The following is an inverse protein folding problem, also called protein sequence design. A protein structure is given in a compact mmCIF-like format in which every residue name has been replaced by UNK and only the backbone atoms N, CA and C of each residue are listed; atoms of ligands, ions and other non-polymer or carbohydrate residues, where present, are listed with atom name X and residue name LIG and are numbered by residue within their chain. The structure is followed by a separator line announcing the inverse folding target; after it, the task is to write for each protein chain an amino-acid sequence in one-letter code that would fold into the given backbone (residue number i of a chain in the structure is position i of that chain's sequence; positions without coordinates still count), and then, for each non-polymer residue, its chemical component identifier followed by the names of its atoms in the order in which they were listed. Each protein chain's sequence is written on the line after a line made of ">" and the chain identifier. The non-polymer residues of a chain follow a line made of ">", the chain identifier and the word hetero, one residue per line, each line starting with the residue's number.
data_IF_318228113226
#
_entry.id   IF_318228113226
#
_cell.length_a   1.000
_cell.length_b   1.000
_cell.length_c   1.000
_cell.angle_alpha   90.00
_cell.angle_beta   90.00
_cell.angle_gamma   90.00
#
_symmetry.space_group_name_H-M   'P 1'
#
loop_
_entity.id
_entity.type
_entity.pdbx_description
1 polymer ?
#
# COMPACT_ATOMS: atom_id res chain seq x y z
N UNK A 1 -30.75 38.78 6.05
CA UNK A 1 -29.03 38.30 6.12
C UNK A 1 -28.69 37.26 6.09
N UNK A 2 -28.52 36.02 5.73
CA UNK A 2 -28.22 34.90 6.01
C UNK A 2 -26.74 34.56 6.15
N UNK A 3 -26.21 34.26 6.54
CA UNK A 3 -24.52 33.78 6.98
C UNK A 3 -24.65 32.93 5.96
N UNK A 4 -24.18 32.22 4.87
CA UNK A 4 -23.33 30.77 4.08
C UNK A 4 -22.30 30.30 4.79
N UNK A 5 -22.79 29.48 5.93
CA UNK A 5 -21.31 28.12 6.36
C UNK A 5 -20.90 27.65 5.03
N UNK A 6 -20.13 28.05 5.04
CA UNK A 6 -19.05 26.95 3.97
C UNK A 6 -18.35 25.39 4.52
N UNK A 7 -19.47 24.52 4.31
CA UNK A 7 -19.21 23.10 4.37
C UNK A 7 -17.75 22.95 4.17
N UNK A 8 -16.75 22.65 4.78
CA UNK A 8 -15.62 21.74 4.35
C UNK A 8 -15.87 20.22 3.84
N UNK A 9 -15.06 20.47 3.09
CA UNK A 9 -14.84 19.04 2.15
C UNK A 9 -14.50 18.05 2.64
N UNK A 10 -14.90 16.54 3.40
CA UNK A 10 -14.72 15.65 4.34
C UNK A 10 -13.21 14.90 3.53
N UNK A 11 -12.88 14.81 2.08
CA UNK A 11 -11.74 14.30 1.41
C UNK A 11 -10.60 14.91 2.00
N UNK A 12 -10.31 16.30 2.56
CA UNK A 12 -8.76 16.89 2.79
C UNK A 12 -8.22 16.04 3.97
N UNK A 13 -9.69 16.06 5.33
CA UNK A 13 -9.14 15.79 6.60
C UNK A 13 -8.01 14.51 6.55
N UNK A 14 -8.24 13.87 5.88
CA UNK A 14 -8.09 12.33 6.26
C UNK A 14 -6.55 12.34 5.99
N UNK A 15 -5.87 13.17 5.79
CA UNK A 15 -4.45 13.07 5.04
C UNK A 15 -3.37 13.26 6.65
N UNK A 16 -3.54 13.98 7.46
CA UNK A 16 -2.74 14.55 8.76
C UNK A 16 -2.41 14.22 9.79
N UNK A 17 -2.88 12.60 10.22
CA UNK A 17 -2.37 11.70 11.71
C UNK A 17 -1.94 10.70 11.39
N UNK A 18 -2.42 9.66 10.64
CA UNK A 18 -1.35 8.69 10.26
C UNK A 18 0.15 8.61 10.31
N UNK A 19 0.47 9.59 9.27
CA UNK A 19 1.82 10.11 8.43
C UNK A 19 2.53 11.13 9.47
N UNK A 20 2.06 11.94 10.24
CA UNK A 20 2.82 12.57 10.85
C UNK A 20 4.38 12.63 12.16
N UNK A 21 5.05 11.77 11.53
CA UNK A 21 5.58 10.52 11.99
C UNK A 21 6.73 10.37 11.49
N UNK A 22 6.54 10.02 9.58
CA UNK A 22 7.62 9.93 9.17
C UNK A 22 8.15 11.19 7.57
N UNK A 23 7.19 12.28 7.91
CA UNK A 23 7.31 13.30 7.07
C UNK A 23 8.09 14.49 7.32
N UNK A 24 8.77 14.54 8.92
CA UNK A 24 9.23 15.68 9.02
C UNK A 24 10.72 16.04 8.83
N UNK A 25 11.23 15.03 8.08
CA UNK A 25 12.96 15.28 7.53
C UNK A 25 12.91 15.74 6.36
N UNK A 26 12.36 15.98 5.58
CA UNK A 26 12.91 16.85 4.41
C UNK A 26 12.22 17.73 3.49
N UNK A 27 11.46 18.69 4.88
CA UNK A 27 10.68 19.74 4.38
C UNK A 27 11.23 21.46 4.64
N UNK A 28 12.44 21.50 4.73
CA UNK A 28 12.91 22.33 4.99
C UNK A 28 14.61 23.33 4.16
N UNK A 29 14.50 22.14 2.83
CA UNK A 29 15.23 22.86 2.07
C UNK A 29 14.96 23.39 0.60
N UNK A 30 13.42 23.40 0.64
CA UNK A 30 13.06 23.81 -0.46
C UNK A 30 12.85 25.11 -1.00
N UNK A 31 13.52 26.23 0.19
CA UNK A 31 12.90 27.62 -0.18
C UNK A 31 13.99 28.85 -0.42
N UNK A 32 15.34 28.47 -0.92
CA UNK A 32 16.23 29.17 -1.00
C UNK A 32 17.00 28.72 -2.56
N UNK A 33 16.19 29.23 -3.49
CA UNK A 33 16.34 29.42 -5.06
C UNK A 33 15.84 29.76 -6.41
N UNK A 34 15.09 31.03 -6.59
CA UNK A 34 14.23 31.89 -7.26
C UNK A 34 14.70 30.91 -8.23
N UNK A 35 13.71 30.30 -9.23
CA UNK A 35 13.74 29.76 -11.17
C UNK A 35 13.08 31.31 -11.69
N UNK A 36 13.33 31.54 -12.54
CA UNK A 36 12.25 32.10 -14.32
C UNK A 36 11.03 31.53 -14.08
N UNK A 37 9.92 32.33 -14.30
CA UNK A 37 8.66 31.84 -14.42
C UNK A 37 8.89 31.68 -15.58
N UNK A 38 8.22 30.18 -16.35
CA UNK A 38 8.42 29.77 -18.09
C UNK A 38 7.52 30.98 -18.75
N UNK A 39 8.08 32.01 -19.99
CA UNK A 39 7.32 32.40 -20.52
C UNK A 39 6.91 32.07 -21.60
N UNK A 40 5.47 32.49 -21.70
CA UNK A 40 4.64 32.23 -22.69
C UNK A 40 5.15 32.27 -24.02
N UNK A 41 4.88 30.80 -25.17
CA UNK A 41 5.35 31.03 -26.87
C UNK A 41 5.23 32.30 -27.27
N UNK A 42 6.00 32.82 -27.66
CA UNK A 42 5.71 33.73 -28.93
C UNK A 42 5.08 33.08 -30.02
N UNK A 43 4.20 33.74 -30.79
CA UNK A 43 4.08 32.40 -32.73
C UNK A 43 4.93 33.17 -33.28
N UNK A 44 5.61 31.97 -34.25
CA UNK A 44 6.80 32.00 -35.05
C UNK A 44 6.44 32.95 -36.18
N UNK A 45 7.18 33.86 -36.46
CA UNK A 45 6.79 34.50 -37.71
C UNK A 45 6.83 33.70 -39.11
N UNK A 46 5.70 34.09 -39.60
CA UNK A 46 5.71 33.65 -41.11
C UNK A 46 6.74 34.17 -42.21
N UNK A 47 7.85 32.81 -42.87
CA UNK A 47 8.17 33.17 -44.34
C UNK A 47 9.18 32.97 -44.81
N UNK A 48 9.81 31.31 -44.75
CA UNK A 48 10.21 31.01 -45.90
C UNK A 48 9.81 29.85 -46.69
N UNK A 49 9.71 29.75 -48.14
CA UNK A 49 9.61 28.93 -48.94
C UNK A 49 10.61 27.51 -48.88
N UNK A 50 10.09 26.52 -48.17
CA UNK A 50 10.79 25.11 -48.35
C UNK A 50 9.86 24.51 -49.26
N UNK A 51 10.10 23.63 -50.61
CA UNK A 51 9.99 22.97 -51.43
C UNK A 51 9.01 21.55 -50.54
N UNK A 52 8.17 21.08 -51.07
CA UNK A 52 7.40 20.21 -50.64
C UNK A 52 7.90 18.82 -50.43
N UNK A 53 8.90 18.88 -49.30
CA UNK A 53 9.13 17.44 -48.80
C UNK A 53 8.07 16.99 -47.80
N UNK A 54 7.08 15.74 -48.25
CA UNK A 54 6.05 14.78 -47.44
C UNK A 54 7.09 14.47 -46.14
N UNK A 55 7.11 15.87 -45.21
CA UNK A 55 6.97 15.65 -43.63
C UNK A 55 6.10 14.55 -43.18
N UNK A 56 6.94 12.88 -43.11
CA UNK A 56 6.67 12.12 -42.40
C UNK A 56 6.55 12.80 -40.91
N UNK A 57 5.07 12.73 -40.07
CA UNK A 57 5.46 12.80 -38.60
C UNK A 57 5.75 11.79 -38.00
N UNK A 58 6.65 12.61 -37.25
CA UNK A 58 7.62 11.98 -36.29
C UNK A 58 7.05 10.40 -35.23
N UNK A 59 7.69 9.95 -35.15
CA UNK A 59 7.52 8.23 -34.92
C UNK A 59 7.83 8.69 -33.25
N UNK A 60 6.80 7.41 -32.47
CA UNK A 60 7.23 7.52 -31.30
C UNK A 60 8.14 7.75 -30.24
N UNK A 61 8.89 6.78 -30.85
CA UNK A 61 10.33 6.66 -30.05
C UNK A 61 10.86 7.94 -30.38
N UNK A 62 10.78 8.92 -31.59
CA UNK A 62 11.08 10.31 -31.92
C UNK A 62 10.77 11.33 -30.41
N UNK A 63 9.33 11.28 -30.40
CA UNK A 63 8.54 12.09 -29.87
C UNK A 63 9.17 11.75 -28.43
N UNK A 64 9.23 10.33 -28.05
CA UNK A 64 9.67 10.48 -26.45
C UNK A 64 11.21 10.48 -25.94
N UNK A 65 12.41 10.45 -27.46
CA UNK A 65 13.69 10.62 -26.96
C UNK A 65 13.79 11.85 -27.40
N UNK A 66 13.00 13.23 -27.58
CA UNK A 66 13.28 14.10 -27.61
C UNK A 66 12.77 14.87 -26.05
N UNK A 67 11.82 14.37 -25.44
CA UNK A 67 10.82 14.80 -24.55
C UNK A 67 12.15 14.23 -23.40
N UNK A 68 12.71 12.81 -23.37
CA UNK A 68 14.18 12.50 -22.48
C UNK A 68 15.23 13.47 -22.79
N UNK A 69 15.08 13.98 -23.64
CA UNK A 69 16.81 15.01 -24.11
C UNK A 69 16.42 16.51 -23.37
N UNK A 70 15.44 16.67 -23.19
CA UNK A 70 14.93 17.92 -21.99
C UNK A 70 14.92 18.12 -20.84
N UNK A 71 14.96 16.47 -20.06
CA UNK A 71 15.13 16.31 -18.98
C UNK A 71 16.58 15.55 -18.59
N UNK A 72 17.16 15.12 -19.37
CA UNK A 72 18.85 14.18 -19.01
C UNK A 72 19.48 14.71 -20.15
N UNK A 73 20.98 14.67 -20.03
CA UNK A 73 21.88 14.32 -21.09
C UNK A 73 22.58 13.70 -21.09
N UNK A 74 21.80 12.55 -20.54
CA UNK A 74 22.60 11.01 -20.59
C UNK A 74 21.35 9.88 -20.93
N UNK A 75 21.47 9.07 -22.13
CA UNK A 75 20.32 7.90 -22.42
C UNK A 75 20.52 7.34 -21.34
N UNK A 76 21.28 6.82 -20.51
CA UNK A 76 21.62 5.83 -19.57
C UNK A 76 21.48 6.38 -18.33
N UNK A 77 20.40 7.65 -17.89
CA UNK A 77 19.45 7.95 -16.89
C UNK A 77 18.10 7.35 -17.34
N UNK A 78 17.70 6.84 -18.37
CA UNK A 78 16.32 6.01 -18.43
C UNK A 78 16.48 4.81 -19.00
N UNK A 79 15.59 4.12 -18.86
CA UNK A 79 15.29 2.61 -19.13
C UNK A 79 14.03 2.44 -19.20
N UNK A 80 13.08 2.32 -20.67
CA UNK A 80 12.22 2.22 -20.46
C UNK A 80 11.50 0.98 -21.51
N UNK A 81 10.46 -0.04 -21.12
CA UNK A 81 9.88 -0.81 -22.16
C UNK A 81 8.50 -0.78 -21.78
N UNK A 82 8.20 -0.63 -23.47
CA UNK A 82 6.31 -0.77 -23.66
C UNK A 82 5.71 -1.75 -24.26
N UNK A 83 4.96 -2.59 -24.03
CA UNK A 83 5.05 -3.81 -24.92
C UNK A 83 2.90 -3.93 -24.77
N UNK A 84 2.54 -4.34 -25.87
CA UNK A 84 1.19 -4.98 -25.94
C UNK A 84 0.66 -6.74 -25.53
N UNK A 85 -0.68 -6.57 -25.48
CA UNK A 85 -0.94 -7.75 -25.12
C UNK A 85 -0.35 -8.80 -25.75
N UNK A 86 -0.08 -8.80 -26.85
CA UNK A 86 0.30 -10.29 -27.75
C UNK A 86 1.79 -9.72 -27.79
N UNK A 87 1.85 -9.32 -26.65
CA UNK A 87 4.13 -9.26 -26.93
C UNK A 87 4.53 -8.18 -27.89
N UNK A 88 3.97 -7.22 -28.85
CA UNK A 88 4.62 -6.98 -29.27
C UNK A 88 5.44 -5.31 -28.68
N UNK A 89 6.64 -5.04 -28.50
CA UNK A 89 7.52 -3.58 -28.26
C UNK A 89 6.59 -2.30 -29.05
N UNK A 90 6.12 -1.98 -28.43
CA UNK A 90 5.78 -0.34 -28.77
C UNK A 90 6.84 0.77 -28.96
N UNK A 91 7.48 0.53 -27.72
CA UNK A 91 8.72 1.56 -27.45
C UNK A 91 9.76 0.88 -26.47
N UNK A 92 10.80 1.48 -26.70
CA UNK A 92 11.87 0.54 -26.06
C UNK A 92 13.07 1.83 -26.23
N UNK A 93 13.59 1.97 -24.69
CA UNK A 93 14.93 2.97 -24.47
C UNK A 93 15.84 1.80 -23.78
N UNK A 94 16.95 1.81 -23.70
CA UNK A 94 17.90 0.84 -22.25
C UNK A 94 17.30 -0.72 -21.74
N UNK A 95 16.40 -1.28 -22.63
CA UNK A 95 15.40 -2.42 -22.10
C UNK A 95 16.15 -3.21 -21.10
N UNK A 96 17.33 -4.05 -21.61
CA UNK A 96 18.09 -4.64 -20.72
C UNK A 96 19.10 -3.84 -19.98
N UNK A 97 19.25 -3.03 -19.60
CA UNK A 97 20.21 -2.21 -19.01
C UNK A 97 19.13 -2.48 -17.35
N UNK A 98 20.35 -2.47 -15.88
CA UNK A 98 19.67 -3.02 -14.83
C UNK A 98 19.33 -1.70 -14.05
N UNK A 99 18.37 -1.26 -13.39
CA UNK A 99 17.93 -0.23 -12.67
C UNK A 99 17.22 -0.44 -11.66
N UNK A 100 17.53 0.53 -10.59
CA UNK A 100 17.13 0.65 -8.95
C UNK A 100 15.19 0.59 -9.30
N UNK A 101 14.44 -0.56 -8.95
CA UNK A 101 12.57 -0.10 -9.23
C UNK A 101 12.18 0.33 -8.51
N UNK A 102 12.81 0.95 -7.17
CA UNK A 102 12.49 0.93 -5.70
C UNK A 102 11.30 0.39 -5.31
N UNK A 103 9.90 1.58 -4.82
CA UNK A 103 8.91 0.30 -4.75
C UNK A 103 7.98 0.05 -5.50
N UNK A 104 8.63 -0.23 -6.94
CA UNK A 104 7.99 -1.30 -8.26
C UNK A 104 8.61 -2.23 -7.22
N UNK A 105 9.56 -3.07 -6.77
CA UNK A 105 9.33 -4.24 -5.87
C UNK A 105 8.46 -4.62 -5.10
N UNK A 106 7.71 -4.04 -4.40
CA UNK A 106 6.77 -4.59 -4.16
C UNK A 106 5.74 -5.52 -4.49
N UNK A 107 5.63 -4.89 -6.07
CA UNK A 107 5.01 -5.92 -6.98
C UNK A 107 5.30 -7.30 -6.93
N UNK A 108 7.02 -7.62 -7.39
CA UNK A 108 7.33 -8.67 -7.15
C UNK A 108 7.24 -9.40 -5.76
N UNK A 109 6.97 -8.74 -4.57
CA UNK A 109 6.49 -9.31 -3.36
C UNK A 109 5.03 -9.66 -3.17
N UNK A 110 4.16 -8.44 -3.54
CA UNK A 110 3.28 -9.14 -3.88
C UNK A 110 2.70 -10.66 -4.68
N UNK A 111 3.06 -10.36 -5.22
CA UNK A 111 3.05 -11.96 -6.72
C UNK A 111 3.44 -12.96 -6.08
N UNK A 112 4.60 -12.88 -5.21
CA UNK A 112 5.35 -14.03 -4.67
C UNK A 112 4.65 -14.81 -3.38
N UNK A 113 3.69 -13.49 -2.63
CA UNK A 113 2.83 -14.15 -1.42
C UNK A 113 1.66 -14.34 -2.21
N UNK A 114 1.09 -14.15 -3.17
CA UNK A 114 -0.25 -14.48 -3.71
C UNK A 114 0.15 -15.45 -4.31
N UNK A 115 0.96 -16.15 -4.94
CA UNK A 115 1.15 -17.91 -5.31
C UNK A 115 1.30 -18.58 -4.49
N UNK A 116 1.96 -18.11 -3.27
CA UNK A 116 1.51 -19.30 -2.14
C UNK A 116 0.96 -18.86 -0.94
N UNK A 117 -0.16 -17.70 -1.13
CA UNK A 117 -1.33 -17.86 0.09
C UNK A 117 -2.89 -17.50 -0.86
N UNK A 118 -4.04 -18.25 -0.23
CA UNK A 118 -5.04 -17.62 -1.12
C UNK A 118 -5.05 -16.24 -0.90
N UNK A 119 -6.06 -15.11 -1.90
CA UNK A 119 -6.41 -14.04 -1.79
C UNK A 119 -7.26 -13.64 -0.39
N UNK A 120 -7.81 -15.12 -0.25
CA UNK A 120 -8.83 -14.55 0.70
C UNK A 120 -7.90 -15.14 2.17
N UNK A 121 -6.73 -15.44 2.45
CA UNK A 121 -5.97 -15.94 3.56
C UNK A 121 -5.91 -14.63 4.50
N UNK A 122 -5.97 -15.08 5.82
CA UNK A 122 -6.44 -14.00 6.98
C UNK A 122 -5.35 -14.44 7.59
N UNK A 123 -4.36 -13.42 8.64
CA UNK A 123 -3.63 -13.20 9.67
C UNK A 123 -4.98 -13.63 10.96
N UNK A 124 -4.09 -14.27 11.89
CA UNK A 124 -4.97 -14.70 12.84
C UNK A 124 -4.19 -14.15 14.60
N UNK A 125 -5.12 -13.23 14.78
CA UNK A 125 -4.40 -13.01 16.44
C UNK A 125 -5.73 -13.68 17.20
N UNK A 126 -4.80 -14.59 18.61
CA UNK A 126 -5.36 -15.18 19.25
C UNK A 126 -5.39 -14.37 20.53
N UNK A 127 -6.67 -13.99 21.25
CA UNK A 127 -6.47 -13.96 22.38
C UNK A 127 -7.58 -15.36 23.32
N UNK A 128 -6.50 -15.41 24.17
CA UNK A 128 -6.65 -16.34 25.64
C UNK A 128 -6.12 -16.28 26.40
N UNK A 129 -6.70 -17.02 28.09
CA UNK A 129 -6.54 -16.69 29.37
C UNK A 129 -6.20 -17.93 30.04
N UNK A 130 -5.50 -17.29 31.27
CA UNK A 130 -5.51 -18.15 32.30
C UNK A 130 -6.04 -18.28 33.82
N UNK A 131 -6.45 -19.08 34.49
CA UNK A 131 -7.28 -18.47 35.40
C UNK A 131 -8.80 -18.79 35.25
N UNK A 132 -9.49 -18.39 35.44
CA UNK A 132 -11.28 -18.14 35.95
C UNK A 132 -11.66 -17.12 35.16
N UNK A 133 -13.28 -17.10 34.88
CA UNK A 133 -13.90 -15.90 34.17
C UNK A 133 -15.09 -16.02 35.32
N UNK A 134 -14.90 -15.01 36.00
CA UNK A 134 -16.21 -14.30 37.30
C UNK A 134 -17.06 -13.40 35.95
N UNK A 135 -18.50 -14.13 35.82
CA UNK A 135 -19.28 -13.62 34.80
C UNK A 135 -20.00 -12.27 36.08
N UNK A 136 -20.69 -12.46 36.81
CA UNK A 136 -20.99 -11.23 37.86
C UNK A 136 -20.21 -10.24 37.43
N UNK A 137 -18.99 -10.23 37.82
CA UNK A 137 -18.03 -9.01 38.23
C UNK A 137 -17.69 -8.76 36.63
N UNK A 138 -17.88 -9.56 36.03
CA UNK A 138 -17.77 -9.15 34.47
C UNK A 138 -15.79 -9.11 34.04
N UNK A 139 -14.65 -9.76 35.23
CA UNK A 139 -13.51 -9.75 35.52
C UNK A 139 -13.11 -11.25 34.80
N UNK A 140 -11.86 -11.35 34.21
CA UNK A 140 -11.33 -11.99 33.99
C UNK A 140 -10.23 -12.29 35.07
N UNK A 141 -10.21 -13.27 36.21
CA UNK A 141 -9.21 -13.28 37.06
C UNK A 141 -7.76 -14.03 36.97
N UNK A 142 -7.06 -13.58 35.81
CA UNK A 142 -6.14 -14.36 35.24
C UNK A 142 -5.25 -13.40 34.54
N UNK A 143 -4.86 -14.02 33.70
CA UNK A 143 -3.65 -13.01 32.04
C UNK A 143 -4.85 -13.57 31.43
N UNK A 144 -4.62 -11.94 30.71
CA UNK A 144 -5.20 -12.02 29.09
C UNK A 144 -3.95 -12.64 27.95
N UNK A 145 -3.74 -13.48 27.55
CA UNK A 145 -2.78 -14.10 26.69
C UNK A 145 -2.98 -13.02 24.96
N UNK A 146 -2.26 -12.93 24.67
CA UNK A 146 -2.23 -12.22 22.78
C UNK A 146 -1.11 -12.60 22.14
N UNK A 147 -1.83 -13.70 21.02
CA UNK A 147 -0.47 -14.46 20.10
C UNK A 147 -1.23 -13.94 18.95
N UNK A 148 0.06 -13.46 18.35
CA UNK A 148 0.16 -13.17 16.59
C UNK A 148 1.44 -13.86 16.36
N UNK A 149 0.91 -13.81 15.00
CA UNK A 149 2.10 -14.17 13.72
C UNK A 149 2.53 -13.11 12.70
N UNK A 150 3.33 -12.15 13.26
CA UNK A 150 3.65 -11.03 12.39
C UNK A 150 2.27 -10.42 11.41
N UNK A 151 1.22 -10.06 11.75
CA UNK A 151 0.38 -9.32 11.51
C UNK A 151 0.43 -8.40 10.87
N UNK A 152 0.25 -7.88 9.62
CA UNK A 152 0.52 -6.25 9.46
C UNK A 152 -0.85 -5.29 9.49
N UNK A 153 -1.22 -5.65 9.99
CA UNK A 153 -2.84 -4.62 10.34
C UNK A 153 -3.25 -4.59 11.35
N UNK A 154 -2.67 -5.21 12.49
CA UNK A 154 -2.89 -4.80 13.88
C UNK A 154 -2.45 -3.33 14.19
N UNK A 155 -3.35 -2.15 14.29
CA UNK A 155 -3.13 -1.17 14.36
C UNK A 155 -4.36 -1.02 15.22
N UNK A 156 -4.36 0.81 16.27
CA UNK A 156 -5.52 1.53 17.16
C UNK A 156 -6.81 0.61 16.67
N UNK A 157 -7.37 0.76 15.12
CA UNK A 157 -8.76 0.49 14.89
C UNK A 157 -8.73 -0.70 15.56
N UNK A 158 -8.13 -1.96 14.83
CA UNK A 158 -8.00 -3.08 15.42
C UNK A 158 -8.14 -3.71 16.72
N UNK A 159 -7.31 -2.72 17.53
CA UNK A 159 -7.26 -2.81 19.02
C UNK A 159 -9.12 -2.47 19.96
N UNK A 160 -9.64 -1.25 19.31
CA UNK A 160 -10.67 -1.14 19.25
C UNK A 160 -11.59 -1.59 19.37
N UNK A 161 -11.65 -2.73 17.85
CA UNK A 161 -12.39 -3.59 17.57
C UNK A 161 -12.53 -4.59 18.36
N UNK A 162 -11.29 -5.19 19.29
CA UNK A 162 -11.10 -6.10 20.13
C UNK A 162 -11.69 -6.17 20.93
N UNK A 163 -11.39 -4.37 21.53
CA UNK A 163 -12.10 -4.05 23.01
C UNK A 163 -13.41 -4.11 23.10
N UNK A 164 -13.86 -3.60 21.39
CA UNK A 164 -15.97 -3.54 21.55
C UNK A 164 -15.87 -5.45 21.48
N UNK A 165 -15.43 -5.94 21.25
CA UNK A 165 -15.70 -7.42 21.51
C UNK A 165 -15.09 -8.32 22.93
N UNK A 166 -14.05 -7.70 23.15
CA UNK A 166 -13.77 -8.35 24.75
C UNK A 166 -15.48 -7.69 25.77
N UNK A 167 -16.06 -6.39 25.30
CA UNK A 167 -16.80 -6.41 26.47
C UNK A 167 -18.63 -6.92 25.88
N UNK A 168 -18.25 -7.20 24.80
CA UNK A 168 -19.37 -8.39 24.49
C UNK A 168 -19.05 -9.32 24.92
N UNK A 169 -18.30 -9.75 24.71
CA UNK A 169 -17.55 -11.48 25.53
C UNK A 169 -18.03 -11.08 27.22
N UNK A 170 -18.38 -9.88 27.70
CA UNK A 170 -18.64 -9.95 29.26
C UNK A 170 -17.40 -9.83 30.04
N UNK A 171 -16.43 -9.42 29.66
CA UNK A 171 -14.82 -9.37 29.99
C UNK A 171 -14.96 -7.49 30.00
N UNK A 172 -15.24 -6.78 31.04
CA UNK A 172 -14.76 -5.27 31.47
C UNK A 172 -13.67 -4.65 32.22
N UNK A 173 -12.56 -6.03 32.97
CA UNK A 173 -11.50 -6.51 33.81
C UNK A 173 -10.77 -7.36 33.40
N UNK A 174 -9.21 -7.05 33.85
CA UNK A 174 -8.38 -8.57 33.82
C UNK A 174 -7.63 -7.92 35.12
N UNK A 175 -7.67 -8.82 36.04
CA UNK A 175 -7.01 -8.62 37.07
C UNK A 175 -5.26 -9.04 36.88
N UNK A 176 -5.50 -10.02 35.91
CA UNK A 176 -3.70 -10.46 35.87
C UNK A 176 -3.51 -9.57 34.95
N UNK A 177 -2.01 -9.95 34.21
CA UNK A 177 -1.54 -8.84 33.03
C UNK A 177 -1.46 -9.90 31.74
N UNK A 178 -0.85 -8.45 30.78
CA UNK A 178 -1.00 -8.97 29.22
C UNK A 178 0.08 -9.74 29.08
N UNK A 179 -0.22 -11.34 28.59
CA UNK A 179 1.20 -12.01 28.11
C UNK A 179 0.89 -12.16 26.72
N UNK A 180 2.30 -11.60 25.90
CA UNK A 180 2.70 -11.17 24.48
C UNK A 180 3.42 -12.18 24.29
N UNK A 181 2.57 -12.85 22.37
CA UNK A 181 4.11 -13.76 21.80
C UNK A 181 4.93 -12.43 20.91
N UNK A 182 6.27 -13.58 20.62
CA UNK A 182 7.09 -12.81 20.02
C UNK A 182 6.54 -11.88 18.90
N UNK A 183 5.96 -12.84 18.10
CA UNK A 183 5.64 -12.53 16.71
C UNK A 183 4.23 -11.31 16.72
N UNK A 184 4.00 -11.28 17.89
CA UNK A 184 3.15 -9.61 17.93
C UNK A 184 3.72 -8.40 17.61
N UNK A 185 3.25 -8.15 16.24
CA UNK A 185 3.43 -6.87 15.45
C UNK A 185 2.19 -5.30 15.66
N UNK A 186 1.93 -4.43 16.51
CA UNK A 186 1.41 -3.39 16.73
C UNK A 186 1.80 -2.02 15.20
N UNK A 187 0.41 -1.65 14.55
CA UNK A 187 1.24 -0.26 14.35
C UNK A 187 2.50 -0.59 13.09
N UNK A 188 2.66 -1.67 12.69
CA UNK A 188 3.94 -2.20 12.14
C UNK A 188 5.33 -1.98 12.67
N UNK A 189 5.57 -1.17 13.80
CA UNK A 189 6.79 -1.47 14.10
C UNK A 189 7.28 -2.06 15.49
N UNK A 190 6.29 -1.60 16.57
CA UNK A 190 6.45 -2.39 18.03
C UNK A 190 5.90 -3.97 17.68
N UNK A 191 7.23 -4.22 18.72
CA UNK A 191 6.96 -5.77 18.33
C UNK A 191 6.92 -6.35 20.11
N UNK A 192 6.45 -7.25 20.37
CA UNK A 192 7.01 -8.39 21.77
C UNK A 192 6.20 -7.32 22.71
N UNK A 193 6.62 -7.30 23.57
CA UNK A 193 6.15 -6.18 25.29
C UNK A 193 5.94 -4.82 24.98
N UNK A 194 6.46 -4.41 23.91
CA UNK A 194 6.62 -2.96 23.16
C UNK A 194 5.32 -2.77 22.63
N UNK A 195 4.41 -3.91 21.89
CA UNK A 195 3.71 -3.42 21.15
C UNK A 195 2.35 -4.19 22.52
N UNK A 196 2.72 -4.50 23.06
CA UNK A 196 1.51 -5.05 24.43
C UNK A 196 1.38 -4.75 25.37
N UNK A 197 2.33 -2.75 25.58
CA UNK A 197 2.34 -1.79 26.34
C UNK A 197 1.44 -0.74 25.74
N UNK A 198 1.57 -0.70 24.27
CA UNK A 198 0.78 -0.33 23.65
C UNK A 198 -1.28 -0.23 23.43
N UNK A 199 -0.61 -1.43 23.48
CA UNK A 199 -2.57 -2.35 23.58
C UNK A 199 -2.79 -1.87 24.94
N UNK A 200 -2.75 -2.24 26.49
CA UNK A 200 -2.50 -2.01 27.52
C UNK A 200 -2.98 -0.35 27.85
N UNK A 201 -2.32 0.44 26.81
CA UNK A 201 -2.37 1.81 27.28
C UNK A 201 -3.68 2.24 26.20
N UNK A 202 -4.12 1.23 25.34
CA UNK A 202 -4.77 1.61 24.19
C UNK A 202 -6.83 0.93 24.42
N UNK A 203 -6.21 -0.19 25.55
CA UNK A 203 -7.55 -1.20 25.54
C UNK A 203 -7.73 -0.30 27.16
N UNK A 204 -6.91 0.34 27.95
CA UNK A 204 -7.46 0.50 29.02
C UNK A 204 -7.51 2.61 28.84
N UNK A 205 -8.93 2.70 28.80
CA UNK A 205 -9.59 4.73 29.07
C UNK A 205 -8.61 5.11 30.69
N UNK A 206 -8.69 5.02 30.83
CA UNK A 206 -7.71 5.33 32.46
C UNK A 206 -5.94 5.51 31.58
N UNK A 207 -6.13 4.91 30.71
CA UNK A 207 -4.23 5.23 30.42
C UNK A 207 -4.34 6.63 29.32
N UNK A 208 -5.30 6.82 28.57
CA UNK A 208 -5.31 7.12 27.45
C UNK A 208 -4.46 7.84 27.34
N UNK A 209 -3.63 8.92 25.99
CA UNK A 209 -3.12 9.63 25.99
C UNK A 209 -3.83 10.94 24.97
N UNK A 210 -3.79 12.42 24.62
CA UNK A 210 -4.19 12.79 23.58
C UNK A 210 -4.17 11.88 22.25
N UNK A 211 -2.86 11.08 21.55
CA UNK A 211 -3.38 10.19 20.59
C UNK A 211 -4.28 8.84 20.73
N UNK A 212 -4.48 8.49 21.97
CA UNK A 212 -5.70 7.06 21.86
C UNK A 212 -7.01 8.39 22.22
N UNK A 213 -7.41 9.05 22.43
CA UNK A 213 -8.40 10.22 22.21
C UNK A 213 -8.50 10.31 20.80
N UNK A 214 -7.28 10.59 20.09
CA UNK A 214 -7.39 11.11 18.23
C UNK A 214 -7.82 9.82 17.58
N UNK A 215 -7.12 9.11 18.02
CA UNK A 215 -7.32 7.48 17.39
C UNK A 215 -8.95 6.46 17.38
N UNK A 216 -9.32 6.85 18.76
CA UNK A 216 -10.76 6.61 18.45
C UNK A 216 -12.00 7.18 18.20
N UNK A 217 -11.30 8.72 18.20
CA UNK A 217 -12.55 9.65 17.02
C UNK A 217 -12.19 9.16 15.46
N UNK A 218 -10.88 8.72 14.97
CA UNK A 218 -10.67 8.01 13.66
C UNK A 218 -11.74 6.79 13.76
N UNK A 219 -11.07 6.02 14.40
CA UNK A 219 -12.11 4.52 14.24
C UNK A 219 -13.27 4.80 14.20
N UNK A 220 -13.83 6.04 14.79
CA UNK A 220 -15.36 6.21 14.94
C UNK A 220 -15.44 6.42 13.06
N UNK A 221 -15.12 8.08 13.14
CA UNK A 221 -15.19 7.98 11.64
C UNK A 221 -14.88 7.07 10.45
N UNK A 222 -13.93 6.08 10.45
CA UNK A 222 -13.63 4.59 10.00
C UNK A 222 -14.88 3.83 9.93
N UNK A 223 -15.39 3.51 10.90
CA UNK A 223 -16.77 2.87 10.81
C UNK A 223 -17.81 3.33 10.34
N UNK A 224 -18.20 5.10 10.07
CA UNK A 224 -19.07 5.81 10.06
C UNK A 224 -18.98 5.41 8.50
N UNK A 225 -17.62 6.33 7.88
CA UNK A 225 -17.23 6.00 6.37
C UNK A 225 -17.90 3.92 5.54
N UNK A 226 -17.22 3.34 6.53
CA UNK A 226 -17.94 1.62 6.01
C UNK A 226 -19.36 1.56 6.32
N UNK A 227 -19.95 2.28 6.76
CA UNK A 227 -21.30 1.98 7.09
C UNK A 227 -21.64 1.04 7.70
N UNK A 228 -20.60 0.88 9.10
CA UNK A 228 -20.22 0.03 10.18
C UNK A 228 -21.70 0.33 11.17
N UNK A 229 -22.26 -0.76 12.24
CA UNK A 229 -22.92 0.15 13.42
C UNK A 229 -21.99 0.00 14.31
N UNK A 230 -22.25 1.79 15.11
CA UNK A 230 -21.76 2.16 16.03
C UNK A 230 -22.48 2.45 17.14
N UNK A 231 -22.14 1.00 17.90
CA UNK A 231 -23.34 1.28 19.02
C UNK A 231 -23.06 2.01 20.51
N UNK A 232 -21.95 3.11 20.51
CA UNK A 232 -21.80 3.77 21.38
C UNK A 232 -20.59 4.54 20.80
N UNK A 233 -20.32 5.81 20.73
CA UNK A 233 -19.49 7.11 20.67
C UNK A 233 -18.58 7.07 21.70
N UNK A 234 -18.93 6.50 22.90
CA UNK A 234 -18.38 6.29 23.98
C UNK A 234 -17.57 5.56 24.25
N UNK A 235 -16.28 5.19 24.41
CA UNK A 235 -15.37 4.24 24.64
C UNK A 235 -15.87 3.93 26.05
N UNK A 236 -15.69 2.26 26.18
CA UNK A 236 -15.68 1.71 27.60
C UNK A 236 -14.53 0.70 27.56
N UNK A 237 -13.83 0.12 26.64
CA UNK A 237 -12.70 -0.02 27.32
C UNK A 237 -12.32 -1.47 28.09
N UNK A 238 -11.07 -2.03 28.56
CA UNK A 238 -11.22 -2.61 29.47
C UNK A 238 -10.11 -2.57 30.68
N UNK A 239 -10.52 -2.52 31.55
CA UNK A 239 -9.85 -1.84 32.99
C UNK A 239 -8.60 -3.04 32.85
N UNK A 240 -6.81 -3.29 33.16
CA UNK A 240 -5.59 -3.74 33.84
C UNK A 240 -5.60 -3.37 34.98
N UNK A 241 -5.94 -4.40 35.92
CA UNK A 241 -5.38 -3.87 36.98
C UNK A 241 -4.39 -4.14 37.67
N UNK A 242 -3.02 -5.38 37.13
CA UNK A 242 -2.24 -5.58 37.76
C UNK A 242 -1.18 -4.32 36.81
N UNK A 243 -1.90 -3.78 35.39
CA UNK A 243 -1.12 -2.49 34.32
C UNK A 243 0.61 -3.40 34.25
N UNK A 244 0.78 -4.35 33.66
CA UNK A 244 2.03 -5.29 33.33
C UNK A 244 1.63 -6.32 32.09
N UNK A 245 2.94 -5.92 31.81
CA UNK A 245 3.28 -6.66 30.13
C UNK A 245 4.53 -7.94 30.35
N UNK A 246 3.79 -8.76 29.71
CA UNK A 246 5.59 -10.05 29.83
C UNK A 246 5.25 -10.55 28.26
N UNK A 247 6.50 -11.25 28.33
CA UNK A 247 6.62 -11.99 27.22
C UNK A 247 5.65 -12.96 27.69
N UNK A 248 5.17 -13.79 26.97
CA UNK A 248 4.71 -14.99 27.18
C UNK A 248 5.65 -16.10 27.26
N UNK A 249 5.49 -16.82 27.92
CA UNK A 249 6.10 -18.34 28.20
C UNK A 249 5.67 -19.50 27.64
N UNK A 250 4.61 -19.68 26.88
CA UNK A 250 3.69 -20.88 26.50
C UNK A 250 3.68 -22.01 27.28
N UNK A 251 3.74 -22.36 28.73
CA UNK A 251 4.27 -23.24 29.34
C UNK A 251 2.73 -23.25 30.06
N UNK A 252 1.96 -22.53 30.50
CA UNK A 252 0.47 -22.24 31.11
C UNK A 252 -0.29 -22.88 30.50
N UNK A 253 -1.46 -23.50 31.19
CA UNK A 253 -2.30 -24.07 30.68
C UNK A 253 -3.26 -22.85 30.46
N UNK A 254 -3.89 -22.80 28.71
CA UNK A 254 -4.71 -21.49 28.10
C UNK A 254 -5.88 -22.22 27.83
N UNK A 255 -7.24 -21.19 28.08
CA UNK A 255 -8.27 -21.02 27.48
C UNK A 255 -8.54 -20.02 26.33
N UNK A 256 -9.15 -20.79 25.53
CA UNK A 256 -9.28 -20.10 24.25
C UNK A 256 -10.80 -18.64 24.74
N UNK A 257 -10.18 -17.75 23.95
CA UNK A 257 -11.14 -16.34 24.47
C UNK A 257 -11.81 -15.99 23.13
N UNK A 258 -11.32 -15.47 22.00
CA UNK A 258 -10.82 -14.74 20.59
C UNK A 258 -10.65 -15.29 19.98
N UNK A 259 -10.84 -15.30 18.33
CA UNK A 259 -9.80 -14.99 17.50
C UNK A 259 -10.22 -13.61 16.76
N UNK A 260 -9.29 -12.42 16.53
CA UNK A 260 -9.41 -11.55 15.96
C UNK A 260 -8.87 -12.08 14.19
N UNK A 261 -9.65 -12.05 13.32
CA UNK A 261 -8.85 -12.26 11.38
C UNK A 261 -9.02 -11.37 11.07
N UNK A 262 -7.49 -11.01 10.57
CA UNK A 262 -7.23 -9.33 9.58
C UNK A 262 -8.54 -9.48 8.53
N UNK A 263 -7.80 -8.20 7.96
CA UNK A 263 -8.87 -8.30 6.23
C UNK A 263 -8.00 -9.34 5.38
N UNK A 264 -9.12 -9.59 4.53
CA UNK A 264 -7.69 -10.84 2.98
C UNK A 264 -6.59 -10.07 2.86
N UNK A 265 -5.66 -10.97 2.73
CA UNK A 265 -4.13 -10.50 2.71
C UNK A 265 -4.48 -9.44 0.73
N UNK A 266 -5.27 -9.84 0.03
CA UNK A 266 -5.10 -9.27 -0.91
C UNK A 266 -6.00 -7.41 -0.83
N UNK A 267 -6.51 -7.33 0.67
CA UNK A 267 -6.82 -5.84 0.76
C UNK A 267 -5.30 -5.59 1.44
N UNK A 268 -5.00 -6.15 1.75
CA UNK A 268 -3.79 -5.77 2.41
C UNK A 268 -2.86 -5.11 1.63
N UNK A 269 -2.32 -6.06 0.95
CA UNK A 269 -1.78 -5.72 -0.51
C UNK A 269 -2.37 -4.91 -1.38
N UNK A 270 -3.52 -4.43 -1.43
CA UNK A 270 -3.92 -3.14 -2.31
C UNK A 270 -3.47 -1.73 -1.54
N UNK A 271 -3.50 -2.12 0.06
CA UNK A 271 -3.05 -0.65 0.72
C UNK A 271 -1.62 -0.79 1.04
N UNK A 272 -0.85 -1.64 1.08
CA UNK A 272 0.52 -1.71 0.65
C UNK A 272 0.88 -1.00 -0.20
N UNK A 273 0.83 -1.44 -1.32
CA UNK A 273 1.25 -0.95 -3.12
C UNK A 273 0.47 0.54 -2.86
N UNK A 274 -0.79 0.69 -2.29
CA UNK A 274 -1.32 2.14 -3.16
C UNK A 274 -0.66 3.31 -2.22
N UNK A 275 -0.14 3.08 -1.08
CA UNK A 275 0.48 3.84 -0.13
C UNK A 275 1.81 3.91 -0.20
N UNK A 276 2.57 2.96 -0.89
CA UNK A 276 3.93 2.43 -0.66
C UNK A 276 4.86 1.88 0.45
N UNK A 277 4.12 1.38 1.42
CA UNK A 277 4.33 1.06 2.86
C UNK A 277 5.25 0.27 2.78
N UNK A 278 6.33 0.09 3.38
CA UNK A 278 7.77 -0.58 3.92
C UNK A 278 7.94 -1.63 4.49
N UNK A 279 6.85 -0.61 5.55
CA UNK A 279 6.92 -2.21 6.37
C UNK A 279 6.07 -3.39 6.49
N UNK A 280 5.08 -2.60 5.52
CA UNK A 280 4.34 -3.95 5.33
C UNK A 280 5.11 -4.85 4.78
N UNK A 281 5.39 -4.37 2.98
CA UNK A 281 6.12 -4.75 2.88
C UNK A 281 7.20 -5.65 3.07
N UNK A 282 7.79 -5.79 3.72
CA UNK A 282 8.85 -6.52 5.06
C UNK A 282 7.70 -7.66 5.42
N UNK A 283 7.54 -7.20 6.29
CA UNK A 283 6.19 -8.14 6.92
C UNK A 283 5.92 -9.31 6.04
N UNK A 284 5.07 -8.75 4.60
CA UNK A 284 4.29 -9.41 3.76
C UNK A 284 5.56 -10.69 3.31
N UNK A 285 6.76 -10.00 2.64
CA UNK A 285 7.98 -10.62 2.22
C UNK A 285 8.60 -11.70 3.44
N UNK A 286 7.98 -11.49 4.70
CA UNK A 286 8.68 -12.70 5.47
C UNK A 286 8.30 -14.13 5.45
N UNK A 287 6.55 -13.81 4.83
CA UNK A 287 6.02 -15.07 4.24
C UNK A 287 6.78 -16.02 3.42
N UNK A 288 7.33 -15.49 2.38
CA UNK A 288 7.55 -15.66 1.23
C UNK A 288 9.56 -15.96 1.41
N UNK A 289 9.98 -16.15 2.61
CA UNK A 289 11.28 -16.27 2.64
C UNK A 289 12.10 -14.82 2.66
N UNK A 290 12.00 -13.73 2.63
CA UNK A 290 12.40 -12.69 2.48
C UNK A 290 12.29 -12.25 1.03
N UNK A 291 13.75 -11.05 0.85
CA UNK A 291 14.62 -10.70 -0.54
C UNK A 291 14.98 -11.96 -1.52
N UNK A 292 14.98 -12.66 -0.95
CA UNK A 292 16.16 -14.51 -1.43
C UNK A 292 14.66 -15.18 -2.27
N UNK A 293 13.36 -15.23 -1.23
CA UNK A 293 12.48 -15.99 -1.21
C UNK A 293 11.29 -14.72 -3.03
N UNK A 294 11.35 -14.23 -2.65
CA UNK A 294 11.17 -13.00 -3.22
C UNK A 294 12.15 -13.28 -4.76
N UNK A 295 13.34 -13.06 -5.18
CA UNK A 295 14.19 -13.15 -5.92
C UNK A 295 13.98 -14.53 -6.83
N UNK A 296 13.87 -15.78 -6.01
CA UNK A 296 13.61 -17.15 -6.53
C UNK A 296 12.39 -16.87 -7.05
N UNK A 297 10.92 -16.95 -6.06
CA UNK A 297 9.70 -16.35 -7.34
C UNK A 297 9.92 -15.85 -8.64
N UNK A 298 10.69 -14.43 -8.80
CA UNK A 298 11.06 -14.07 -10.28
C UNK A 298 11.80 -15.14 -10.81
N UNK A 299 12.87 -15.56 -10.85
CA UNK A 299 13.75 -16.56 -11.58
C UNK A 299 12.48 -17.51 -12.19
N UNK A 300 11.86 -18.26 -11.15
CA UNK A 300 11.42 -19.66 -11.28
C UNK A 300 9.97 -19.24 -12.23
N UNK A 301 9.11 -18.44 -11.90
CA UNK A 301 8.01 -17.96 -12.30
C UNK A 301 7.63 -17.12 -13.36
N UNK A 302 8.21 -16.20 -13.08
CA UNK A 302 8.44 -14.80 -13.88
C UNK A 302 9.44 -15.38 -15.29
N UNK A 303 10.41 -16.40 -14.56
CA UNK A 303 11.43 -16.59 -15.76
C UNK A 303 12.19 -15.55 -16.08
N UNK A 304 12.50 -14.91 -15.22
CA UNK A 304 13.90 -13.96 -15.40
C UNK A 304 15.13 -14.70 -15.68
N UNK A 305 16.15 -14.29 -16.22
CA UNK A 305 17.94 -14.87 -15.79
C UNK A 305 18.44 -13.84 -14.47
N UNK A 306 19.28 -15.10 -13.72
CA UNK A 306 19.38 -14.98 -12.22
C UNK A 306 20.27 -13.01 -12.61
N UNK A 307 20.77 -12.94 -13.80
CA UNK A 307 21.37 -11.42 -13.68
C UNK A 307 20.62 -10.35 -14.17
N UNK A 308 19.23 -10.90 -14.47
CA UNK A 308 18.25 -9.66 -14.82
C UNK A 308 17.65 -9.19 -13.54
N UNK A 309 18.09 -9.44 -12.24
CA UNK A 309 17.39 -9.01 -11.20
C UNK A 309 18.54 -9.11 -9.58
N UNK A 310 18.57 -8.70 -8.84
CA UNK A 310 19.17 -8.67 -7.56
C UNK A 310 18.36 -7.84 -6.37
N UNK A 311 17.38 -8.39 -5.25
CA UNK A 311 16.90 -8.10 -4.70
C UNK A 311 17.86 -8.09 -2.83
N UNK A 312 17.75 -6.59 -2.32
CA UNK A 312 18.01 -7.02 -1.15
C UNK A 312 17.08 -6.71 -0.12
N UNK A 313 15.61 -5.76 -0.56
CA UNK A 313 15.04 -5.73 0.05
C UNK A 313 13.34 -5.82 -0.37
N UNK A 314 12.58 -6.33 0.23
CA UNK A 314 11.34 -6.91 -0.13
C UNK A 314 10.14 -5.53 -0.65
N UNK A 315 10.84 -3.95 -0.36
CA UNK A 315 10.27 -3.33 -0.01
C UNK A 315 10.34 -2.24 -1.33
N UNK A 316 11.97 -2.50 -1.92
CA UNK A 316 12.80 -1.50 -2.32
C UNK A 316 13.36 -0.58 -2.43
N UNK A 317 13.37 -0.62 -0.85
CA UNK A 317 14.95 0.25 -0.28
C UNK A 317 16.39 -0.53 -0.49
N UNK A 318 17.13 -0.36 -0.32
CA UNK A 318 18.71 -0.61 -0.59
C UNK A 318 18.96 -0.59 -2.58
N UNK A 319 19.65 -1.23 -2.68
CA UNK A 319 20.36 -1.36 -4.15
C UNK A 319 19.50 -2.34 -4.92
N UNK A 320 18.54 -2.70 -4.74
CA UNK A 320 17.73 -3.70 -5.45
C UNK A 320 17.66 -3.14 -7.05
N UNK A 321 18.13 -3.96 -8.07
CA UNK A 321 18.11 -3.73 -9.79
C UNK A 321 17.13 -4.83 -10.22
N UNK A 322 16.70 -4.65 -11.53
CA UNK A 322 15.60 -5.40 -12.46
C UNK A 322 15.74 -4.27 -13.75
N UNK A 323 15.47 -4.88 -15.01
CA UNK A 323 15.95 -4.29 -16.07
C UNK A 323 14.43 -4.18 -16.21
N UNK A 324 14.29 -3.30 -17.23
CA UNK A 324 12.68 -2.60 -17.73
C UNK A 324 11.78 -3.83 -18.47
N UNK A 325 12.28 -4.48 -19.11
CA UNK A 325 12.19 -5.71 -20.01
C UNK A 325 11.73 -6.70 -18.57
N UNK A 326 12.15 -7.01 -17.82
CA UNK A 326 12.17 -8.13 -17.08
C UNK A 326 11.13 -7.48 -16.45
N UNK A 327 10.71 -5.65 -15.68
CA UNK A 327 9.72 -5.61 -14.78
C UNK A 327 8.19 -5.42 -15.95
N UNK A 328 8.29 -5.97 -17.34
CA UNK A 328 7.27 -5.88 -17.98
C UNK A 328 6.80 -7.16 -17.98
N UNK A 329 7.63 -8.23 -18.18
CA UNK A 329 7.70 -9.41 -17.90
C UNK A 329 6.40 -10.06 -16.78
N UNK A 330 7.14 -9.16 -15.23
CA UNK A 330 5.80 -9.23 -14.07
C UNK A 330 5.01 -8.66 -14.46
N UNK A 331 4.75 -7.58 -15.03
CA UNK A 331 3.30 -6.96 -15.15
C UNK A 331 2.42 -7.70 -15.65
N UNK A 332 2.87 -8.49 -16.86
CA UNK A 332 2.14 -9.71 -17.76
C UNK A 332 1.76 -10.87 -17.14
N UNK A 333 3.02 -11.19 -16.00
CA UNK A 333 2.54 -12.43 -15.23
C UNK A 333 1.54 -11.86 -13.76
N UNK A 334 1.57 -10.86 -13.86
CA UNK A 334 0.77 -10.20 -12.87
C UNK A 334 -0.65 -10.15 -13.51
N UNK A 335 -0.52 -9.72 -14.83
CA UNK A 335 -2.28 -9.92 -15.08
C UNK A 335 -2.64 -11.20 -15.94
N UNK A 336 -1.65 -12.47 -16.24
CA UNK A 336 -2.14 -13.76 -16.51
C UNK A 336 -2.98 -13.97 -15.09
N UNK A 337 -1.90 -13.65 -14.07
CA UNK A 337 -2.26 -14.43 -12.76
C UNK A 337 -3.81 -14.13 -12.36
N UNK A 338 -4.01 -12.80 -12.58
CA UNK A 338 -5.45 -12.07 -12.10
C UNK A 338 -6.51 -12.56 -13.23
N UNK A 339 -6.15 -12.89 -14.27
CA UNK A 339 -7.03 -13.52 -15.04
C UNK A 339 -7.59 -15.09 -14.48
N UNK A 340 -6.37 -15.56 -14.67
CA UNK A 340 -6.60 -16.89 -14.06
C UNK A 340 -7.08 -16.98 -12.51
N UNK A 341 -7.02 -16.44 -11.52
CA UNK A 341 -7.62 -16.39 -10.16
C UNK A 341 -9.10 -15.60 -9.91
N UNK A 342 -9.80 -14.97 -11.18
CA UNK A 342 -10.85 -13.46 -11.46
C UNK A 342 -10.67 -12.40 -10.40
N UNK A 343 -9.34 -12.18 -10.46
CA UNK A 343 -9.26 -11.01 -9.74
C UNK A 343 -8.69 -9.77 -11.12
N UNK A 344 -9.07 -8.52 -10.34
CA UNK A 344 -8.18 -7.48 -11.30
C UNK A 344 -7.06 -6.95 -10.98
N UNK A 345 -6.10 -6.82 -11.95
CA UNK A 345 -5.23 -5.91 -11.76
C UNK A 345 -5.30 -4.52 -11.25
N UNK A 346 -6.82 -4.01 -10.86
CA UNK A 346 -6.82 -2.66 -9.69
C UNK A 346 -7.40 -3.36 -8.24
N UNK A 347 -7.32 -4.43 -7.98
CA UNK A 347 -6.79 -5.12 -6.66
C UNK A 347 -5.66 -5.46 -6.23
N UNK A 348 -5.05 -5.49 -7.37
CA UNK A 348 -3.37 -5.55 -6.70
C UNK A 348 -2.90 -3.68 -6.45
N UNK A 349 -2.98 -2.90 -7.55
CA UNK A 349 -2.22 -1.70 -7.43
C UNK A 349 -3.26 -0.82 -7.33
N UNK A 350 -2.91 0.14 -7.44
CA UNK A 350 -3.57 1.92 -7.53
C UNK A 350 -3.85 2.10 -8.79
N UNK A 351 -5.05 3.01 -9.06
CA UNK A 351 -5.86 3.26 -9.98
C UNK A 351 -5.08 4.93 -10.42
N UNK A 352 -4.47 5.37 -11.39
CA UNK A 352 -4.35 7.15 -11.67
C UNK A 352 -5.21 7.85 -11.53
N UNK A 353 -5.03 9.07 -10.57
CA UNK A 353 -6.40 10.11 -10.38
C UNK A 353 -7.68 9.11 -9.79
N UNK A 354 -7.90 8.17 -9.08
CA UNK A 354 -8.46 7.84 -8.63
C UNK A 354 -8.19 7.42 -7.44
N UNK A 355 -7.79 6.28 -7.24
CA UNK A 355 -7.70 5.81 -6.05
C UNK A 355 -6.54 6.73 -5.05
N UNK A 356 -6.90 6.88 -3.66
CA UNK A 356 -5.95 7.36 -2.71
C UNK A 356 -4.62 6.86 -2.98
N UNK A 357 -3.54 7.57 -2.24
CA UNK A 357 -1.92 7.18 -2.02
C UNK A 357 -1.24 7.50 -3.18
N UNK A 358 -0.56 6.92 -3.55
CA UNK A 358 0.66 7.64 -4.19
C UNK A 358 0.24 8.15 -6.04
N UNK A 359 -0.67 7.66 -6.60
CA UNK A 359 -0.90 8.20 -7.70
C UNK A 359 -2.31 8.90 -7.34
N UNK A 360 -2.91 9.50 -6.41
CA UNK A 360 -4.07 10.36 -6.17
C UNK A 360 -4.42 11.56 -6.96
N UNK A 361 -2.81 12.29 -7.06
CA UNK A 361 -2.57 13.26 -8.15
C UNK A 361 -2.29 12.99 -9.48
N UNK A 362 -1.96 11.83 -9.89
CA UNK A 362 -1.08 11.34 -11.00
C UNK A 362 -2.17 11.31 -12.16
N UNK A 363 -1.57 11.62 -13.28
CA UNK A 363 -2.96 11.31 -14.13
C UNK A 363 -4.73 11.80 -14.13
N UNK A 364 -4.38 12.86 -13.73
CA UNK A 364 -5.75 13.59 -13.55
C UNK A 364 -6.45 14.11 -15.11
N UNK A 365 -5.28 14.34 -15.99
CA UNK A 365 -5.66 14.32 -17.07
C UNK A 365 -7.30 13.40 -17.75
N UNK A 366 -8.47 14.27 -18.81
CA UNK A 366 -9.26 13.59 -19.01
C UNK A 366 -9.14 12.30 -19.77
N UNK A 367 -7.92 12.40 -20.48
CA UNK A 367 -8.07 11.30 -21.52
C UNK A 367 -7.05 9.88 -20.56
N UNK A 368 -7.01 10.47 -19.58
CA UNK A 368 -5.68 9.55 -18.82
C UNK A 368 -6.44 9.03 -17.07
N UNK A 369 -7.48 9.56 -16.84
CA UNK A 369 -7.93 8.99 -15.26
C UNK A 369 -8.71 8.01 -15.45
N UNK A 370 -8.19 6.99 -14.70
CA UNK A 370 -8.65 5.61 -15.24
C UNK A 370 -8.01 4.77 -15.31
N UNK A 371 -7.17 5.10 -16.37
CA UNK A 371 -6.64 4.11 -17.48
C UNK A 371 -5.58 3.89 -16.94
N UNK A 372 -4.58 4.15 -15.98
CA UNK A 372 -3.29 3.66 -15.72
C UNK A 372 -3.18 3.33 -14.29
N UNK A 373 -2.91 1.73 -14.00
CA UNK A 373 -2.85 1.03 -12.98
C UNK A 373 -1.99 0.81 -12.80
N UNK A 374 -0.55 1.67 -11.67
CA UNK A 374 0.72 0.90 -11.43
C UNK A 374 0.81 1.45 -9.75
N UNK A 375 2.49 1.18 -9.71
CA UNK A 375 3.12 1.26 -9.10
C UNK A 375 4.21 2.21 -8.99
N UNK A 376 4.25 2.77 -8.36
CA UNK A 376 5.33 4.28 -8.28
C UNK A 376 6.87 3.82 -7.47
N UNK A 377 7.69 4.01 -7.86
CA UNK A 377 8.91 3.73 -7.26
C UNK A 377 10.06 5.21 -6.40
N UNK A 378 10.61 5.69 -5.67
CA UNK A 378 11.11 6.82 -5.17
C UNK A 378 12.11 6.43 -4.03
N UNK A 379 13.30 6.37 -4.96
CA UNK A 379 14.52 7.04 -3.99
C UNK A 379 14.80 8.36 -3.74
N UNK A 380 16.36 8.73 -3.17
CA UNK A 380 16.73 9.53 -3.17
C UNK A 380 17.54 10.91 -4.78
N UNK A 381 17.58 9.55 -5.73
CA UNK A 381 17.87 9.60 -7.47
C UNK A 381 17.12 8.40 -7.91
N UNK A 382 15.88 7.96 -7.55
CA UNK A 382 15.45 7.06 -8.49
C UNK A 382 14.13 7.68 -8.44
N UNK A 383 13.42 7.27 -10.16
CA UNK A 383 11.92 7.37 -9.98
C UNK A 383 11.87 6.18 -11.02
N UNK A 384 10.71 5.80 -10.39
CA UNK A 384 9.97 4.67 -11.24
C UNK A 384 8.53 4.61 -10.88
N UNK A 385 8.12 3.95 -12.40
CA UNK A 385 6.59 3.74 -12.87
C UNK A 385 6.79 2.13 -13.49
N UNK A 386 5.96 1.80 -13.15
CA UNK A 386 5.82 0.39 -14.14
C UNK A 386 3.91 -0.22 -13.30
N UNK A 387 3.20 -0.89 -14.55
CA UNK A 387 2.07 -1.54 -14.23
C UNK A 387 1.45 -1.77 -15.65
N UNK A 388 0.04 -1.23 -16.06
CA UNK A 388 -0.85 -1.59 -17.46
C UNK A 388 -1.35 -0.21 -17.32
N UNK A 389 -1.03 -0.26 -18.62
CA UNK A 389 -2.32 1.09 -19.23
C UNK A 389 -3.35 0.39 -20.16
N UNK A 390 -4.31 1.00 -19.76
CA UNK A 390 -5.79 0.53 -20.82
C UNK A 390 -5.71 1.49 -21.95
N UNK A 391 -5.77 1.09 -23.09
CA UNK A 391 -5.95 1.97 -24.24
C UNK A 391 -7.04 2.17 -25.04
N UNK A 392 -7.37 3.02 -26.17
CA UNK A 392 -8.66 2.35 -26.71
C UNK A 392 -8.71 1.56 -28.16
N UNK A 393 -7.40 2.02 -28.78
CA UNK A 393 -7.08 1.46 -29.68
C UNK A 393 -6.28 -0.15 -29.69
N UNK A 394 -5.54 -0.41 -28.55
CA UNK A 394 -4.64 -1.20 -28.59
C UNK A 394 -5.00 -2.56 -27.39
N UNK A 395 -5.89 -2.04 -26.62
CA UNK A 395 -6.15 -2.44 -25.24
C UNK A 395 -5.14 -2.22 -23.95
N UNK A 396 -5.49 -3.11 -23.28
CA UNK A 396 -4.12 -3.05 -22.46
C UNK A 396 -2.32 -3.04 -22.76
N UNK A 397 -1.62 -2.53 -22.10
CA UNK A 397 -0.28 -1.60 -22.74
C UNK A 397 0.35 -1.77 -21.10
N UNK A 398 1.09 -2.94 -21.04
CA UNK A 398 2.40 -3.36 -19.79
C UNK A 398 3.83 -2.41 -20.18
N UNK A 399 3.85 -1.54 -18.95
CA UNK A 399 5.05 -0.26 -18.67
C UNK A 399 5.71 -0.64 -18.05
N UNK A 400 7.10 -0.38 -18.01
CA UNK A 400 8.14 -0.25 -17.00
C UNK A 400 9.14 1.05 -17.24
N UNK A 401 8.73 2.17 -16.71
CA UNK A 401 9.66 3.48 -16.80
C UNK A 401 10.26 3.32 -15.41
N UNK A 402 11.78 3.09 -15.33
CA UNK A 402 12.71 3.18 -14.35
C UNK A 402 14.01 4.47 -14.68
N UNK A 403 14.53 5.02 -13.73
CA UNK A 403 14.61 6.25 -14.03
C UNK A 403 15.90 6.84 -13.21
N UNK A 404 17.09 7.32 -13.30
CA UNK A 404 18.24 7.86 -12.53
C UNK A 404 17.75 9.54 -12.93
N UNK A 405 17.72 9.95 -11.29
CA UNK A 405 17.27 11.51 -11.48
C UNK A 405 16.80 11.87 -10.51
N UNK A 406 16.50 13.27 -10.84
CA UNK A 406 15.83 13.92 -9.44
C UNK A 406 14.24 13.53 -9.29
N UNK A 407 13.84 13.04 -8.35
CA UNK A 407 12.45 12.67 -8.77
C UNK A 407 11.07 13.39 -9.22
N UNK A 408 11.17 14.88 -8.70
CA UNK A 408 10.15 15.68 -9.23
C UNK A 408 10.07 15.85 -10.22
N UNK A 409 11.15 16.44 -11.42
CA UNK A 409 11.37 15.95 -12.93
C UNK A 409 11.09 14.65 -13.52
N UNK A 410 11.49 13.78 -13.00
CA UNK A 410 10.93 12.51 -13.35
C UNK A 410 9.83 11.66 -13.48
N UNK A 411 9.16 12.38 -12.69
CA UNK A 411 7.75 11.85 -12.13
C UNK A 411 6.89 12.83 -13.79
N UNK A 412 7.25 14.30 -14.11
CA UNK A 412 6.41 15.02 -14.83
C UNK A 412 6.79 14.30 -16.31
N UNK A 413 8.23 13.71 -16.57
CA UNK A 413 8.88 13.30 -17.37
C UNK A 413 8.02 11.27 -17.89
N UNK A 414 7.95 11.01 -16.84
CA UNK A 414 7.06 9.70 -17.02
C UNK A 414 5.53 9.65 -17.17
N UNK A 415 5.18 11.51 -16.98
CA UNK A 415 3.13 11.57 -17.26
C UNK A 415 3.42 11.76 -19.08
N UNK A 416 4.51 12.69 -19.21
CA UNK A 416 4.25 12.91 -20.93
C UNK A 416 4.68 11.69 -21.26
N UNK A 417 5.71 10.72 -21.25
CA UNK A 417 5.46 9.48 -21.97
C UNK A 417 4.45 8.86 -21.76
N UNK A 418 3.89 8.66 -20.89
CA UNK A 418 2.43 8.06 -20.47
C UNK A 418 1.51 8.63 -21.29
N UNK A 419 1.52 10.06 -21.42
CA UNK A 419 0.44 10.63 -22.58
C UNK A 419 1.12 10.64 -23.88
N UNK A 420 1.88 10.13 -24.38
CA UNK A 420 2.58 10.38 -25.77
C UNK A 420 2.46 8.58 -25.93
N UNK A 421 2.29 7.34 -25.51
CA UNK A 421 2.04 6.34 -25.61
C UNK A 421 0.12 6.07 -25.52
N UNK A 422 -0.53 6.54 -24.68
CA UNK A 422 -1.92 7.04 -25.09
C UNK A 422 -2.39 7.46 -25.72
N UNK A 423 -1.97 8.88 -26.58
CA UNK A 423 -2.49 9.68 -27.75
C UNK A 423 -1.84 8.19 -28.88
N UNK A 424 -0.66 8.18 -29.14
CA UNK A 424 -0.30 6.90 -30.15
C UNK A 424 -1.47 5.38 -30.16
N UNK A 425 -1.88 5.07 -29.23
CA UNK A 425 -3.13 4.40 -28.96
C UNK A 425 -4.18 4.34 -28.70
N UNK A 426 -4.53 5.53 -29.50
CA UNK A 426 -6.21 6.49 -29.44
C UNK A 426 -6.57 6.75 -28.49
N UNK A 427 -5.66 6.82 -27.13
CA UNK A 427 -6.14 7.45 -25.71
C UNK A 427 -6.23 6.34 -25.06
N UNK A 428 -6.21 7.10 -23.50
CA UNK A 428 -6.73 6.06 -22.15
C UNK A 428 -7.77 6.02 -22.77
N UNK A 429 -8.08 3.92 -22.06
CA UNK A 429 -9.57 4.08 -21.62
C UNK A 429 -9.37 3.95 -20.20
N UNK A 430 -10.27 4.97 -19.51
CA UNK A 430 -10.86 5.26 -18.18
C UNK A 430 -11.74 3.44 -17.74
N UNK A 431 -11.27 2.91 -16.65
CA UNK A 431 -11.81 1.65 -16.47
C UNK A 431 -13.31 2.04 -14.96
N UNK A 432 -13.93 1.55 -15.61
CA UNK A 432 -15.31 1.86 -14.22
C UNK A 432 -15.02 1.16 -13.14
N UNK A 433 -14.04 1.85 -12.03
CA UNK A 433 -13.98 1.35 -10.67
C UNK A 433 -14.10 2.05 -9.42
N UNK A 434 -15.08 1.81 -8.61
CA UNK A 434 -15.58 2.17 -7.30
C UNK A 434 -14.47 2.01 -6.61
N UNK A 435 -13.48 2.96 -6.01
CA UNK A 435 -12.71 3.13 -5.18
C UNK A 435 -12.79 3.72 -4.23
N UNK A 436 -13.13 3.42 -2.50
CA UNK A 436 -13.62 4.18 -1.44
C UNK A 436 -12.84 3.80 -0.41
N UNK A 437 -11.41 3.45 -0.96
CA UNK A 437 -10.46 2.51 -0.62
C UNK A 437 -9.56 3.33 0.68
N UNK A 438 -9.77 3.52 2.33
CA UNK A 438 -9.39 4.25 3.65
C UNK A 438 -7.81 3.08 3.28
N UNK A 439 -7.25 3.72 4.65
CA UNK A 439 -6.23 2.95 5.16
C UNK A 439 -7.01 2.05 6.15
N UNK A 440 -8.16 2.26 6.86
CA UNK A 440 -8.54 1.07 7.78
C UNK A 440 -8.99 -0.19 6.78
N UNK A 441 -8.89 -1.45 7.48
CA UNK A 441 -8.83 -2.17 7.06
C UNK A 441 -10.08 -3.25 7.96
N UNK A 442 -10.14 -2.58 9.14
CA UNK A 442 -11.38 -2.96 10.06
C UNK A 442 -12.89 -3.56 9.67
N UNK A 443 -13.20 -2.90 8.57
CA UNK A 443 -14.71 -3.05 7.60
C UNK A 443 -14.11 -4.94 7.29
N UNK A 444 -13.34 -5.27 6.82
CA UNK A 444 -13.02 -6.53 6.21
C UNK A 444 -12.55 -7.37 7.18
N UNK A 445 -12.15 -7.09 8.56
CA UNK A 445 -11.92 -7.82 10.00
C UNK A 445 -12.65 -8.36 10.17
N UNK A 446 -12.43 -9.43 10.94
CA UNK A 446 -13.81 -10.70 12.09
C UNK A 446 -13.16 -10.67 13.16
N UNK A 447 -14.05 -11.12 14.28
CA UNK A 447 -13.70 -11.37 15.53
C UNK A 447 -14.60 -12.61 15.97
N UNK A 448 -13.95 -13.87 16.17
CA UNK A 448 -14.89 -14.90 16.29
C UNK A 448 -14.61 -15.20 18.15
N UNK A 449 -15.76 -15.19 19.10
CA UNK A 449 -15.96 -15.01 19.97
C UNK A 449 -16.03 -16.30 20.29
N UNK A 450 -15.02 -17.63 21.09
CA UNK A 450 -15.23 -18.78 21.44
C UNK A 450 -16.14 -19.10 22.57
N UNK A 451 -16.94 -19.63 22.62
CA UNK A 451 -17.65 -19.80 24.00
C UNK A 451 -17.23 -21.26 24.30
N UNK A 452 -17.12 -21.26 25.52
CA UNK A 452 -16.68 -22.60 26.37
C UNK A 452 -18.04 -23.67 26.38
N UNK A 453 -17.75 -24.49 25.52
CA UNK A 453 -18.71 -25.78 25.13
C UNK A 453 -19.29 -26.16 26.88
N UNK A 454 -20.17 -25.38 27.49
CA UNK A 454 -20.92 -25.38 28.80
C UNK A 454 -21.06 -27.73 28.17
N UNK A 455 -20.60 -28.26 28.90
CA UNK A 455 -20.26 -29.68 29.53
C UNK A 455 -21.76 -30.07 29.97
N UNK A 456 -22.74 -30.03 29.36
CA UNK A 456 -23.94 -30.80 30.39
C UNK A 456 -23.80 -31.77 30.49
N UNK A 457 -23.90 -31.73 32.20
CA UNK A 457 -23.08 -32.83 32.93
C UNK A 457 -24.27 -33.44 32.78
#
# INVERSE_FOLDING_TARGET
>A
MLKKTRFLDPGRVFLAVGFSLCLFSNTVWAQQQGYPNPTTPQPLASGENVQGGVLTPPSLLDLVSSRISEYSRTDLAHGLYFETLDGKPLLETNPDAAYNPASVTKIMTTLAVLERYSPNYRYTTRLSYTGSFDRERQTLVGDLVIESNYDPTLNYDSLFYIAEKLNEAGISTVEGNILVSSGLILNLRKSGVAAGNEILTTLDKARWTKASESAWKYYLQAKAAAKMKIDSTEFRGVTFVSGKVLADDVSQPRKRLMEYHSAPILKVIKVMNAYSNNDMAHLLGRLVGGPSGVQDFMIRRVKLAPGEIRLESTSGLGSNAITPRGTVKLMRYAHNWCEKNRIAMTDLMPIGGVDNGTLADRFKRSDLVGSVVAKTGTLSNVSALAGVMFTKARGPVFFAILERGYPGSMRRLQEEIISLVAADSGGGLGIAYGSEMGMSLVEDARVYILREETSRA
#
